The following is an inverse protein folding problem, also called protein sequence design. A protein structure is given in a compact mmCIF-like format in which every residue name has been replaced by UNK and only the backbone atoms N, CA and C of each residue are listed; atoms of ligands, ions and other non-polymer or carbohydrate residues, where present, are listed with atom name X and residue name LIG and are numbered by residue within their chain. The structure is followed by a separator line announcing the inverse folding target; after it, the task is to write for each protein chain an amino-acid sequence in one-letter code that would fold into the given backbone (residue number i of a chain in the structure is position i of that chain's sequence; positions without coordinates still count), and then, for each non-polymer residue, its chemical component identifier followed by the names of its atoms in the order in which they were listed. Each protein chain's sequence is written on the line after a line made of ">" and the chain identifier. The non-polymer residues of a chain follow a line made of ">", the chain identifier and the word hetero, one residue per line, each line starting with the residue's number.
data_IF_369197079155
#
_entry.id   IF_369197079155
#
_cell.length_a   1.000
_cell.length_b   1.000
_cell.length_c   1.000
_cell.angle_alpha   90.00
_cell.angle_beta   90.00
_cell.angle_gamma   90.00
#
_symmetry.space_group_name_H-M   'P 1'
#
loop_
_entity.id
_entity.type
_entity.pdbx_description
1 polymer ?
#
# COMPACT_ATOMS: atom_id res chain seq x y z
N UNK A 1 -8.46 12.76 26.62
CA UNK A 1 -8.10 11.21 26.28
C UNK A 1 -8.36 11.52 24.96
N UNK A 2 -9.43 11.50 24.18
CA UNK A 2 -9.95 11.52 22.57
C UNK A 2 -9.42 12.50 22.10
N UNK A 3 -8.99 13.67 21.99
CA UNK A 3 -8.02 14.32 21.27
C UNK A 3 -6.35 13.79 20.97
N UNK A 4 -5.97 12.97 22.18
CA UNK A 4 -5.09 12.12 22.04
C UNK A 4 -5.07 11.31 21.09
N UNK A 5 -6.00 10.35 21.21
CA UNK A 5 -6.48 9.43 20.04
C UNK A 5 -6.91 9.90 18.62
N UNK A 6 -7.29 10.76 18.08
CA UNK A 6 -7.53 11.82 17.27
C UNK A 6 -6.75 12.15 16.78
N UNK A 7 -5.61 12.50 17.61
CA UNK A 7 -4.11 13.10 16.98
C UNK A 7 -3.38 11.42 16.87
N UNK A 8 -2.77 10.36 17.44
CA UNK A 8 -2.32 9.37 16.82
C UNK A 8 -2.95 8.81 15.44
N UNK A 9 -4.53 8.97 15.59
CA UNK A 9 -4.74 8.59 14.15
C UNK A 9 -4.02 9.26 12.95
N UNK A 10 -4.34 10.89 12.96
CA UNK A 10 -4.36 11.80 12.32
C UNK A 10 -2.80 11.55 11.91
N UNK A 11 -1.16 11.10 13.14
CA UNK A 11 -0.45 10.94 12.83
C UNK A 11 0.35 9.85 12.36
N UNK A 12 -0.50 8.65 12.50
CA UNK A 12 -1.10 7.46 11.60
C UNK A 12 -1.07 7.37 9.84
N UNK A 13 -1.50 8.65 9.59
CA UNK A 13 -1.89 9.00 8.45
C UNK A 13 -0.76 9.01 7.46
N UNK A 14 -0.49 10.31 8.36
CA UNK A 14 1.06 11.31 7.72
C UNK A 14 1.72 9.84 7.39
N UNK A 15 1.95 9.28 9.24
CA UNK A 15 3.92 8.44 8.75
C UNK A 15 3.02 7.43 7.51
N UNK A 16 1.99 6.88 7.34
CA UNK A 16 1.54 5.57 6.68
C UNK A 16 1.54 6.59 5.30
N UNK A 17 1.40 7.82 5.00
CA UNK A 17 1.33 8.51 3.61
C UNK A 17 3.03 8.14 3.36
N UNK A 18 3.87 8.65 4.15
CA UNK A 18 5.25 9.10 3.94
C UNK A 18 5.97 8.11 3.63
N UNK A 19 5.23 6.60 4.63
CA UNK A 19 6.31 5.40 4.21
C UNK A 19 5.85 4.38 3.20
N UNK A 20 4.29 4.53 2.61
CA UNK A 20 3.73 3.92 1.56
C UNK A 20 4.00 4.61 0.24
N UNK A 21 3.88 6.38 0.53
CA UNK A 21 4.58 7.18 -0.79
C UNK A 21 6.00 6.94 -1.09
N UNK A 22 6.77 6.89 -0.40
CA UNK A 22 8.42 6.23 -0.84
C UNK A 22 8.41 4.87 -1.71
N UNK A 23 7.06 4.52 -1.27
CA UNK A 23 7.25 3.30 -2.03
C UNK A 23 6.54 3.06 -3.63
N UNK A 24 5.48 4.57 -3.55
CA UNK A 24 4.59 4.42 -4.56
C UNK A 24 5.74 5.09 -5.31
N UNK A 25 6.47 6.06 -4.49
CA UNK A 25 7.53 6.64 -6.21
C UNK A 25 8.69 5.64 -6.43
N UNK A 26 8.84 4.50 -5.70
CA UNK A 26 9.98 3.94 -6.35
C UNK A 26 9.10 2.60 -7.53
N UNK A 27 8.09 2.59 -7.48
CA UNK A 27 7.45 2.10 -8.54
C UNK A 27 7.34 3.26 -9.55
N UNK A 28 7.15 4.52 -9.58
CA UNK A 28 7.26 5.24 -11.00
C UNK A 28 8.62 5.23 -11.33
N UNK A 29 9.65 5.09 -10.21
CA UNK A 29 11.54 5.17 -10.90
C UNK A 29 11.36 3.68 -11.63
N UNK A 30 11.05 2.51 -10.92
CA UNK A 30 11.24 0.85 -11.68
C UNK A 30 11.16 1.35 -13.18
N UNK A 31 9.67 1.73 -13.64
CA UNK A 31 9.53 2.20 -14.81
C UNK A 31 10.68 2.39 -15.94
N UNK A 32 11.54 3.13 -15.77
CA UNK A 32 12.20 4.40 -16.23
C UNK A 32 13.94 3.82 -15.94
N UNK A 33 14.06 2.59 -15.11
CA UNK A 33 15.16 2.17 -14.88
C UNK A 33 15.66 0.76 -15.70
N UNK A 34 16.61 0.89 -16.58
CA UNK A 34 16.97 -0.11 -17.22
C UNK A 34 18.25 -1.12 -16.82
N UNK A 35 19.29 -0.48 -15.78
CA UNK A 35 20.28 -1.07 -14.94
C UNK A 35 19.47 -1.90 -14.00
N UNK A 36 19.98 -3.54 -13.85
CA UNK A 36 19.74 -4.29 -12.77
C UNK A 36 20.10 -4.32 -11.69
N UNK A 37 20.68 -3.81 -11.47
CA UNK A 37 21.48 -3.30 -10.07
C UNK A 37 20.78 -2.53 -9.59
N UNK A 38 20.60 -1.41 -10.22
CA UNK A 38 19.22 -0.28 -9.35
C UNK A 38 18.35 -0.84 -9.67
N UNK A 39 17.51 -1.71 -9.95
CA UNK A 39 16.02 -2.05 -9.98
C UNK A 39 16.49 -3.32 -9.01
N UNK A 40 17.28 -3.63 -8.26
CA UNK A 40 17.14 -4.62 -7.79
C UNK A 40 17.27 -3.80 -6.00
N UNK A 41 18.14 -2.36 -6.01
CA UNK A 41 18.15 -1.62 -4.88
C UNK A 41 17.14 -1.15 -4.58
N UNK A 42 16.21 -0.52 -5.95
CA UNK A 42 14.93 0.20 -5.74
C UNK A 42 14.02 -0.94 -5.04
N UNK A 43 14.06 -2.38 -5.64
CA UNK A 43 12.52 -2.83 -4.93
C UNK A 43 13.62 -3.57 -3.25
N UNK A 44 14.69 -3.39 -3.43
CA UNK A 44 14.94 -3.67 -1.67
C UNK A 44 14.71 -2.78 -0.69
N UNK A 45 14.60 -1.30 -0.95
CA UNK A 45 14.72 -0.12 -0.34
C UNK A 45 12.79 -0.68 -0.22
N UNK A 46 12.35 -0.35 -0.90
CA UNK A 46 11.00 -0.77 -1.10
C UNK A 46 10.01 -1.75 -0.16
N UNK A 47 11.29 -2.88 0.04
CA UNK A 47 10.97 -3.59 0.86
C UNK A 47 10.68 -3.48 2.35
N UNK A 48 12.00 -2.93 2.76
CA UNK A 48 12.38 -2.17 4.00
C UNK A 48 11.36 -0.95 4.52
N UNK A 49 10.27 0.01 3.34
CA UNK A 49 9.98 0.63 4.00
C UNK A 49 8.48 0.04 4.47
N UNK A 50 8.16 -1.70 4.29
CA UNK A 50 6.97 -1.55 3.94
C UNK A 50 6.20 -2.10 5.80
N UNK A 51 7.17 -2.87 6.36
CA UNK A 51 6.72 -2.66 7.43
C UNK A 51 6.43 -1.03 8.57
N UNK A 52 7.38 -0.25 8.06
CA UNK A 52 6.62 1.08 8.19
C UNK A 52 5.57 1.54 8.09
N UNK A 53 5.37 1.28 6.71
CA UNK A 53 3.68 1.64 6.28
C UNK A 53 2.67 0.69 7.05
N UNK A 54 2.90 -0.77 7.33
CA UNK A 54 2.47 -1.62 8.17
C UNK A 54 2.42 -1.27 9.62
N UNK A 55 3.10 -0.47 10.14
CA UNK A 55 2.82 -0.10 11.83
C UNK A 55 2.43 0.99 11.78
N UNK A 56 2.41 2.06 10.97
CA UNK A 56 2.18 3.50 10.30
C UNK A 56 0.30 2.90 10.17
N UNK A 57 -0.10 2.44 9.35
CA UNK A 57 -1.25 1.87 9.04
C UNK A 57 -1.82 1.27 10.09
N UNK A 58 -0.96 -0.01 11.41
CA UNK A 58 -2.11 -0.56 12.37
C UNK A 58 -2.29 0.51 13.00
N UNK A 59 -1.44 1.52 13.63
CA UNK A 59 -1.40 2.79 14.37
C UNK A 59 -2.82 3.85 14.04
N UNK A 60 -2.51 3.72 12.72
CA UNK A 60 -3.72 4.76 11.99
C UNK A 60 -5.36 3.98 11.98
N UNK A 61 -5.56 2.86 11.71
CA UNK A 61 -6.44 1.76 12.17
C UNK A 61 -6.94 1.75 13.78
N UNK A 62 -6.33 1.53 14.71
CA UNK A 62 -6.38 1.35 15.91
C UNK A 62 -6.42 2.18 16.51
N UNK A 63 -5.92 4.04 16.46
CA UNK A 63 -6.58 4.93 17.15
C UNK A 63 -7.47 5.46 16.48
N UNK A 64 -7.86 5.47 15.09
CA UNK A 64 -9.36 5.33 14.56
C UNK A 64 -10.55 4.51 14.98
N UNK A 65 -10.40 3.12 15.03
CA UNK A 65 -11.13 2.18 16.30
C UNK A 65 -11.42 2.95 17.81
N UNK A 66 -10.66 3.25 18.48
CA UNK A 66 -10.22 3.90 19.73
C UNK A 66 -11.13 5.01 19.48
N UNK A 67 -11.26 5.86 18.48
CA UNK A 67 -12.26 7.48 17.98
C UNK A 67 -13.51 7.23 17.80
N UNK A 68 -13.58 6.19 17.21
CA UNK A 68 -14.89 5.69 17.11
C UNK A 68 -15.71 4.98 18.35
N UNK A 69 -15.19 4.22 18.80
CA UNK A 69 -15.54 3.89 20.02
C UNK A 69 -15.55 4.91 21.18
N UNK A 70 -15.27 6.07 21.48
CA UNK A 70 -14.96 7.22 22.50
C UNK A 70 -16.46 8.05 21.80
N UNK A 71 -16.45 8.20 20.46
CA UNK A 71 -17.18 8.97 19.87
C UNK A 71 -18.81 8.52 19.70
N UNK A 72 -18.75 7.59 19.86
CA UNK A 72 -20.30 6.53 19.46
C UNK A 72 -20.73 6.95 18.22
N UNK A 73 -19.63 6.79 17.03
CA UNK A 73 -19.28 7.18 15.86
C UNK A 73 -19.69 5.74 14.77
N UNK A 74 -19.45 5.21 15.16
CA UNK A 74 -20.07 3.85 14.47
C UNK A 74 -21.44 3.32 14.22
N UNK A 75 -22.05 4.06 14.86
CA UNK A 75 -23.78 4.56 14.46
C UNK A 75 -24.39 5.26 12.96
N UNK A 76 -22.96 6.02 12.56
CA UNK A 76 -23.33 7.06 11.87
C UNK A 76 -22.76 6.06 10.17
N UNK A 77 -23.17 6.42 9.07
CA UNK A 77 -22.98 6.17 8.03
C UNK A 77 -21.86 6.22 7.36
N UNK A 78 -20.90 7.77 7.29
CA UNK A 78 -20.26 8.06 6.88
C UNK A 78 -18.47 7.08 6.73
N UNK A 79 -18.47 6.98 8.61
CA UNK A 79 -17.53 5.74 9.22
C UNK A 79 -17.98 4.13 8.44
N UNK A 80 -18.49 3.75 8.24
CA UNK A 80 -19.16 2.55 7.17
C UNK A 80 -18.75 2.30 6.07
N UNK A 81 -19.03 3.68 5.14
CA UNK A 81 -18.46 4.32 3.69
C UNK A 81 -16.80 4.32 3.62
N UNK A 82 -16.20 4.62 4.94
CA UNK A 82 -14.75 5.28 5.02
C UNK A 82 -13.74 3.77 4.93
N UNK A 83 -14.87 2.92 5.95
CA UNK A 83 -13.94 1.13 5.86
C UNK A 83 -14.14 0.68 4.90
N UNK A 84 -15.09 0.98 4.35
CA UNK A 84 -15.49 -0.01 3.02
C UNK A 84 -14.55 0.02 1.93
N UNK A 85 -14.56 1.55 1.64
CA UNK A 85 -13.70 2.64 0.92
C UNK A 85 -12.33 2.00 1.13
N UNK A 86 -11.45 2.03 2.52
CA UNK A 86 -10.08 1.28 2.73
C UNK A 86 -10.23 0.28 2.55
N UNK A 87 -11.16 -0.98 2.56
CA UNK A 87 -10.93 -2.29 2.40
C UNK A 87 -10.73 -2.49 1.01
N UNK A 88 -11.71 -2.08 -0.04
CA UNK A 88 -11.64 -1.76 -1.36
C UNK A 88 -10.12 -1.86 -1.74
N UNK A 89 -9.85 -0.62 -1.49
CA UNK A 89 -8.60 -0.28 -1.92
C UNK A 89 -7.40 -0.73 -1.65
N UNK A 90 -7.32 -1.48 -0.35
CA UNK A 90 -6.42 -2.40 0.21
C UNK A 90 -6.42 -3.66 -1.11
N UNK A 91 -7.67 -3.99 -1.08
CA UNK A 91 -7.90 -5.49 -1.82
C UNK A 91 -7.17 -5.25 -3.20
N UNK A 92 -8.12 -4.05 -3.82
CA UNK A 92 -7.20 -3.54 -4.96
C UNK A 92 -5.63 -3.63 -4.84
N UNK A 93 -5.01 -2.83 -4.43
CA UNK A 93 -3.61 -3.02 -3.83
C UNK A 93 -2.52 -4.09 -3.96
N UNK A 94 -3.36 -5.39 -3.14
CA UNK A 94 -3.40 -6.99 -2.88
C UNK A 94 -3.43 -7.17 -4.04
N UNK A 95 -4.22 -7.35 -5.12
CA UNK A 95 -4.39 -7.68 -6.47
C UNK A 95 -3.42 -7.36 -7.46
N UNK A 96 -3.50 -6.06 -7.28
CA UNK A 96 -2.03 -5.29 -8.21
C UNK A 96 -0.60 -5.65 -8.23
N UNK A 97 -0.56 -5.92 -6.84
CA UNK A 97 0.86 -6.38 -6.19
C UNK A 97 1.31 -7.77 -6.45
N UNK A 98 0.51 -8.13 -6.11
CA UNK A 98 0.58 -10.08 -6.65
C UNK A 98 0.47 -9.83 -8.28
N UNK A 99 -0.20 -9.89 -9.00
CA UNK A 99 -0.42 -9.36 -10.20
C UNK A 99 0.71 -9.19 -10.98
N UNK A 100 1.18 -7.90 -10.57
CA UNK A 100 2.10 -7.11 -11.21
C UNK A 100 3.30 -7.20 -10.81
N UNK A 101 3.56 -6.95 -9.72
CA UNK A 101 4.78 -6.56 -8.88
C UNK A 101 5.50 -7.81 -8.60
N UNK A 102 4.93 -8.91 -8.14
CA UNK A 102 5.10 -10.32 -7.80
C UNK A 102 6.15 -11.06 -9.18
N UNK A 103 5.23 -11.07 -10.65
CA UNK A 103 6.17 -11.82 -11.23
C UNK A 103 7.87 -11.00 -11.29
N UNK A 104 7.71 -9.43 -11.61
CA UNK A 104 8.99 -8.48 -11.49
C UNK A 104 10.12 -9.34 -10.32
N UNK A 105 9.63 -9.15 -8.72
CA UNK A 105 10.77 -9.58 -7.83
C UNK A 105 10.85 -11.11 -7.85
N UNK A 106 9.90 -12.27 -8.63
CA UNK A 106 10.49 -13.09 -9.41
C UNK A 106 11.49 -13.50 -10.12
N UNK A 107 11.29 -12.95 -11.31
CA UNK A 107 12.57 -12.57 -12.60
C UNK A 107 14.02 -12.11 -12.02
N UNK A 108 14.11 -11.07 -10.82
CA UNK A 108 15.45 -10.59 -11.06
C UNK A 108 15.78 -11.34 -9.70
N UNK A 109 15.12 -12.58 -9.39
CA UNK A 109 15.83 -13.39 -8.24
C UNK A 109 15.38 -12.61 -6.75
N UNK A 110 14.58 -12.36 -6.64
CA UNK A 110 13.90 -11.75 -5.23
C UNK A 110 12.51 -12.72 -4.54
N UNK A 111 13.02 -12.61 -3.28
CA UNK A 111 11.68 -13.45 -2.77
C UNK A 111 10.48 -12.88 -3.14
N UNK A 112 8.95 -13.61 -3.25
CA UNK A 112 8.21 -13.03 -3.92
C UNK A 112 6.54 -13.73 -3.81
N UNK A 113 5.68 -13.22 -3.60
CA UNK A 113 4.27 -13.73 -2.75
C UNK A 113 3.52 -14.14 -4.55
N UNK A 114 2.59 -15.27 -4.36
CA UNK A 114 1.71 -15.23 -4.88
C UNK A 114 0.50 -15.20 -4.70
N UNK A 115 -0.38 -14.87 -5.23
CA UNK A 115 -2.22 -14.35 -4.92
C UNK A 115 -2.94 -16.04 -5.00
N UNK A 116 -3.22 -16.35 -3.99
CA UNK A 116 -3.76 -17.08 -3.46
C UNK A 116 -3.70 -18.16 -2.51
N UNK A 117 -2.13 -18.13 -2.02
CA UNK A 117 -1.83 -19.01 -0.86
C UNK A 117 -2.24 -18.55 0.74
N UNK A 118 -2.66 -17.41 0.74
CA UNK A 118 -3.01 -16.88 2.15
C UNK A 118 -2.50 -15.34 2.85
N UNK A 119 -2.28 -15.21 3.57
CA UNK A 119 -1.42 -14.01 4.17
C UNK A 119 -0.29 -14.60 4.69
N UNK A 120 0.99 -14.65 4.22
CA UNK A 120 2.19 -15.07 4.65
C UNK A 120 3.14 -15.90 3.99
N UNK A 121 2.66 -16.21 2.87
CA UNK A 121 3.36 -17.35 1.50
C UNK A 121 4.09 -16.42 0.98
N UNK A 122 5.23 -16.43 1.19
CA UNK A 122 6.60 -16.15 0.71
C UNK A 122 7.63 -17.05 -0.03
N UNK A 123 7.64 -17.48 -1.23
CA UNK A 123 8.20 -18.18 -2.17
C UNK A 123 9.59 -17.80 -2.32
N UNK A 124 10.99 -18.11 -1.56
CA UNK A 124 12.29 -18.30 -2.03
C UNK A 124 12.60 -17.57 -3.27
N UNK A 125 13.64 -17.00 -3.30
CA UNK A 125 14.26 -16.62 -4.36
C UNK A 125 14.25 -17.51 -5.92
N UNK A 126 14.54 -17.53 -6.70
CA UNK A 126 14.33 -18.19 -8.07
C UNK A 126 15.60 -17.80 -8.77
N UNK A 127 15.93 -18.49 -9.38
CA UNK A 127 17.61 -18.02 -10.83
C UNK A 127 16.60 -16.43 -11.46
N UNK A 128 17.21 -15.78 -11.47
CA UNK A 128 17.02 -14.17 -12.41
C UNK A 128 16.52 -14.90 -13.93
N UNK A 129 15.48 -13.94 -14.19
CA UNK A 129 15.69 -14.28 -15.67
C UNK A 129 16.21 -13.90 -16.48
N UNK A 130 15.96 -13.79 -17.72
CA UNK A 130 16.87 -12.99 -18.73
C UNK A 130 16.45 -11.71 -18.79
N UNK A 131 17.27 -10.43 -19.15
CA UNK A 131 16.98 -9.33 -19.32
C UNK A 131 15.63 -8.28 -19.73
N UNK A 132 15.78 -9.28 -21.19
CA UNK A 132 14.46 -8.36 -21.83
C UNK A 132 12.67 -9.09 -21.47
N UNK A 133 13.03 -10.32 -20.52
CA UNK A 133 11.93 -10.52 -19.98
C UNK A 133 11.74 -10.02 -18.75
N UNK A 134 12.68 -9.44 -18.02
CA UNK A 134 12.42 -8.61 -16.66
C UNK A 134 12.21 -7.19 -17.29
N UNK A 135 12.73 -6.60 -18.32
CA UNK A 135 12.34 -5.30 -18.63
C UNK A 135 10.68 -5.49 -19.31
N UNK A 136 10.61 -6.68 -19.99
CA UNK A 136 8.88 -6.48 -19.92
C UNK A 136 7.55 -6.12 -19.40
N UNK A 137 8.49 -7.13 -18.10
CA UNK A 137 7.67 -7.60 -17.01
C UNK A 137 7.54 -6.23 -16.19
N UNK A 138 8.24 -5.34 -15.98
CA UNK A 138 8.17 -4.08 -15.67
C UNK A 138 7.43 -3.05 -16.32
N UNK A 139 7.34 -2.93 -18.03
CA UNK A 139 6.55 -2.26 -18.31
C UNK A 139 5.56 -2.17 -18.91
N UNK A 140 5.24 -3.71 -18.20
CA UNK A 140 3.68 -3.77 -17.97
C UNK A 140 3.04 -3.45 -16.95
N UNK A 141 4.01 -3.14 -15.92
CA UNK A 141 3.44 -2.80 -14.73
C UNK A 141 3.24 -0.97 -14.88
N UNK A 142 2.12 -0.81 -15.13
CA UNK A 142 1.61 0.68 -14.82
C UNK A 142 1.11 1.30 -13.78
N UNK A 143 1.99 2.12 -12.51
CA UNK A 143 1.74 2.24 -11.39
C UNK A 143 0.73 3.70 -11.08
N UNK A 144 0.59 4.09 -12.42
CA UNK A 144 -0.34 5.12 -12.53
C UNK A 144 -2.03 4.85 -12.18
N UNK A 145 -1.99 2.85 -12.38
CA UNK A 145 -3.47 2.45 -12.16
C UNK A 145 -4.11 2.55 -11.07
N UNK A 146 -2.84 2.41 -9.84
CA UNK A 146 -2.83 2.23 -8.31
C UNK A 146 -3.14 3.61 -7.89
N UNK A 147 -2.20 4.48 -8.10
CA UNK A 147 -1.89 6.09 -7.85
C UNK A 147 -3.02 6.76 -8.06
N UNK A 148 -3.96 6.80 -9.21
CA UNK A 148 -4.92 7.81 -9.36
C UNK A 148 -6.13 7.50 -8.80
N UNK A 149 -6.50 5.75 -8.56
CA UNK A 149 -7.96 5.44 -7.45
C UNK A 149 -6.61 5.56 -6.19
N UNK A 150 -5.98 5.36 -6.00
CA UNK A 150 -5.35 5.38 -4.72
C UNK A 150 -5.77 7.07 -3.96
N UNK A 151 -5.37 7.91 -4.23
CA UNK A 151 -5.25 9.19 -4.00
C UNK A 151 -7.11 10.18 -3.74
N UNK A 152 -7.50 9.36 -4.85
CA UNK A 152 -9.33 9.46 -5.23
C UNK A 152 -9.99 9.14 -4.20
N UNK A 153 -9.42 7.58 -3.28
CA UNK A 153 -10.48 6.93 -2.24
C UNK A 153 -9.96 7.88 -1.05
N UNK A 154 -8.44 7.77 -1.01
CA UNK A 154 -7.49 8.88 0.08
C UNK A 154 -8.76 9.51 0.25
N UNK A 155 -8.52 10.72 -0.62
CA UNK A 155 -9.41 12.12 -0.89
C UNK A 155 -10.82 12.10 -0.22
N UNK A 156 -11.71 11.32 -0.94
CA UNK A 156 -13.22 10.75 -0.62
C UNK A 156 -12.83 9.94 0.78
N UNK A 157 -12.13 9.16 1.70
CA UNK A 157 -11.97 8.61 2.89
C UNK A 157 -11.35 10.72 3.82
N UNK A 158 -10.80 11.28 3.12
CA UNK A 158 -10.55 12.81 4.00
C UNK A 158 -11.80 13.36 4.13
N UNK A 159 -12.57 13.59 3.21
CA UNK A 159 -13.99 14.36 3.23
C UNK A 159 -15.08 13.47 4.30
N UNK A 160 -14.69 12.28 3.57
CA UNK A 160 -15.98 11.80 5.29
C UNK A 160 -15.66 11.83 6.36
N UNK A 161 -14.34 11.88 6.51
CA UNK A 161 -13.61 11.91 7.84
C UNK A 161 -14.00 14.07 8.50
N UNK A 162 -13.65 14.80 7.69
CA UNK A 162 -14.03 15.82 7.84
C UNK A 162 -15.51 16.51 8.24
N UNK A 163 -16.37 16.00 7.05
CA UNK A 163 -17.45 16.71 7.06
C UNK A 163 -18.50 16.06 7.44
N UNK A 164 -18.51 14.78 7.78
CA UNK A 164 -19.56 13.50 8.52
C UNK A 164 -20.94 13.62 7.68
N UNK A 165 -20.81 13.72 6.70
CA UNK A 165 -22.06 13.95 6.02
C UNK A 165 -23.76 13.32 6.42
N UNK A 166 -23.18 12.18 6.87
CA UNK A 166 -24.51 10.93 7.67
C UNK A 166 -24.08 9.96 8.56
#
# INVERSE_FOLDING_TARGET
>A
MYQWVVFLHILGALLFFMAHGASMAMAFQLRREYNLDRIRAILDLSNVMLPVAYGALALLVLAGIAAGIMGSWFSRGWIWAAIVLLVVMWGMMVVYGTRFYSPIRKAIGLPYRTGGEGPGSEYPAEPPANEAEIMTLIQRANPMHLAIPGLGIAAVILWLMVFKPF
#
